data_IF_902485723764
#
_entry.id   IF_902485723764
#
_cell.length_a   1.000
_cell.length_b   1.000
_cell.length_c   1.000
_cell.angle_alpha   90.00
_cell.angle_beta   90.00
_cell.angle_gamma   90.00
#
_symmetry.space_group_name_H-M   'P 1'
#
loop_
_entity.id
_entity.type
_entity.pdbx_description
1 polymer ?
#
# COMPACT_ATOMS: atom_id res chain seq x y z
N UNK A 1 5.29 13.10 20.80
CA UNK A 1 4.65 12.17 19.87
C UNK A 1 3.76 12.27 18.99
N UNK A 2 4.07 12.73 17.01
CA UNK A 2 3.12 13.48 16.26
C UNK A 2 1.95 12.42 16.32
N UNK A 3 0.76 13.04 15.62
CA UNK A 3 -0.39 12.09 14.97
C UNK A 3 0.16 11.22 14.28
N UNK A 4 1.16 11.41 13.20
CA UNK A 4 1.59 10.90 12.70
C UNK A 4 2.15 9.47 13.02
N UNK A 5 2.95 9.76 13.94
CA UNK A 5 3.99 8.47 14.17
C UNK A 5 2.72 7.74 15.33
N UNK A 6 1.85 8.49 16.11
CA UNK A 6 0.95 7.22 16.97
C UNK A 6 -0.16 6.65 16.28
N UNK A 7 -0.52 7.01 14.88
CA UNK A 7 -1.14 6.48 13.95
C UNK A 7 -0.26 5.42 13.39
N UNK A 8 1.23 5.47 12.38
CA UNK A 8 1.91 4.59 12.20
C UNK A 8 2.51 2.96 13.35
N UNK A 9 2.43 4.00 14.24
CA UNK A 9 3.02 2.89 15.29
C UNK A 9 1.41 1.81 15.40
N UNK A 10 0.33 2.31 15.68
CA UNK A 10 -1.02 1.57 15.76
C UNK A 10 -1.03 0.59 14.40
N UNK A 11 -0.88 0.95 13.28
CA UNK A 11 -1.02 0.26 12.12
C UNK A 11 -0.34 -0.47 12.06
N UNK A 12 1.18 -0.17 12.66
CA UNK A 12 2.06 -1.20 12.51
C UNK A 12 2.16 -2.60 13.46
N UNK A 13 1.08 -2.23 14.73
CA UNK A 13 0.79 -3.28 15.98
C UNK A 13 -0.44 -4.36 15.49
N UNK A 14 -0.93 -3.60 14.22
CA UNK A 14 -2.57 -4.19 13.75
C UNK A 14 -1.90 -5.04 12.71
N UNK A 15 -0.74 -4.75 11.44
CA UNK A 15 -0.37 -5.52 10.55
C UNK A 15 0.70 -6.91 11.43
N UNK A 16 1.15 -6.13 11.73
CA UNK A 16 2.13 -7.78 12.94
C UNK A 16 1.20 -8.35 13.42
N UNK A 17 0.08 -8.11 14.44
CA UNK A 17 -0.72 -8.97 15.32
C UNK A 17 -1.40 -10.33 13.85
N UNK A 18 -1.75 -10.15 12.64
CA UNK A 18 -2.33 -9.92 11.15
C UNK A 18 -0.95 -11.04 10.56
N UNK A 19 0.35 -11.29 11.26
CA UNK A 19 1.22 -12.15 10.29
C UNK A 19 2.32 -11.44 9.73
N UNK A 20 1.91 -9.92 9.54
CA UNK A 20 2.99 -9.34 8.36
C UNK A 20 4.20 -9.09 9.25
N UNK A 21 5.28 -9.16 8.60
CA UNK A 21 6.49 -9.34 9.16
C UNK A 21 7.32 -7.88 8.18
N UNK A 22 7.69 -7.21 9.54
CA UNK A 22 8.44 -6.23 8.60
C UNK A 22 9.89 -6.29 8.07
N UNK A 23 9.61 -5.48 7.07
CA UNK A 23 11.59 -5.78 5.84
C UNK A 23 12.63 -5.29 7.10
N UNK A 24 13.73 -5.85 6.66
CA UNK A 24 15.40 -5.14 6.97
C UNK A 24 14.82 -3.64 7.19
N UNK A 25 15.64 -2.38 8.12
CA UNK A 25 15.27 -1.44 7.97
C UNK A 25 15.97 -0.79 6.72
N UNK A 26 17.20 -1.39 6.54
CA UNK A 26 18.18 -1.23 5.79
C UNK A 26 17.53 -0.89 4.09
N UNK A 27 17.00 -1.66 4.12
CA UNK A 27 16.35 -2.36 2.57
C UNK A 27 15.38 -1.00 2.73
N UNK A 28 14.26 -1.03 2.87
CA UNK A 28 13.51 0.34 2.96
C UNK A 28 13.82 1.63 2.62
N UNK A 29 15.05 1.99 4.31
CA UNK A 29 15.56 3.01 4.14
C UNK A 29 16.27 3.52 2.73
N UNK A 30 17.20 2.63 2.25
CA UNK A 30 17.80 2.90 1.27
C UNK A 30 16.91 3.36 0.21
N UNK A 31 15.57 3.15 -0.21
CA UNK A 31 14.90 3.44 -0.59
C UNK A 31 13.90 4.43 -0.73
N UNK A 32 14.26 5.19 0.46
CA UNK A 32 13.45 6.30 0.99
C UNK A 32 12.38 6.08 1.60
N UNK A 33 11.81 4.99 1.92
CA UNK A 33 10.46 4.98 2.46
C UNK A 33 10.72 4.87 4.28
N UNK A 34 10.09 4.98 5.10
CA UNK A 34 9.62 5.59 6.25
C UNK A 34 9.69 3.81 6.99
N UNK A 35 8.74 3.03 6.69
CA UNK A 35 8.41 1.65 7.15
C UNK A 35 7.88 0.37 5.92
N UNK A 36 8.16 -0.36 5.80
CA UNK A 36 8.03 -1.42 5.02
C UNK A 36 7.70 -2.73 6.00
N UNK A 37 6.56 -3.48 5.37
CA UNK A 37 6.06 -5.21 6.00
C UNK A 37 5.64 -5.96 4.54
N UNK A 38 5.84 -6.78 4.96
CA UNK A 38 5.21 -7.83 3.54
C UNK A 38 4.74 -9.11 4.81
N UNK A 39 3.54 -10.06 3.98
CA UNK A 39 3.20 -11.16 4.82
C UNK A 39 2.91 -11.92 3.36
N UNK A 40 3.19 -13.14 2.76
CA UNK A 40 3.13 -14.46 2.46
C UNK A 40 2.12 -15.59 2.75
N UNK A 41 0.72 -15.63 1.68
CA UNK A 41 0.09 -16.50 2.17
C UNK A 41 -0.31 -17.39 1.15
N UNK A 42 -0.82 -18.31 1.18
CA UNK A 42 -1.65 -19.40 -0.19
C UNK A 42 -2.55 -19.33 -0.18
N UNK A 43 -3.31 -18.89 -1.09
CA UNK A 43 -4.57 -18.74 -1.34
C UNK A 43 -5.54 -19.51 -2.56
N UNK A 44 -6.20 -20.56 -1.99
CA UNK A 44 -6.61 -21.58 -3.03
C UNK A 44 -7.24 -20.85 -4.63
N UNK A 45 -7.94 -19.52 -3.80
CA UNK A 45 -8.94 -19.26 -4.86
C UNK A 45 -7.96 -18.55 -5.88
N UNK A 46 -6.87 -18.12 -6.05
CA UNK A 46 -5.82 -17.37 -6.55
C UNK A 46 -4.64 -18.21 -7.14
N UNK A 47 -5.03 -19.97 -6.97
CA UNK A 47 -4.25 -20.82 -7.07
C UNK A 47 -3.01 -20.32 -7.27
N UNK A 48 -2.37 -20.13 -6.18
CA UNK A 48 -0.88 -19.63 -5.60
C UNK A 48 -1.01 -19.01 -4.54
N UNK A 49 0.36 -18.82 -4.40
CA UNK A 49 1.04 -18.12 -2.92
C UNK A 49 0.72 -16.43 -3.36
N UNK A 50 0.33 -15.61 -2.67
CA UNK A 50 -0.03 -13.99 -2.44
C UNK A 50 0.77 -13.37 -1.54
N UNK A 51 1.48 -12.45 -1.73
CA UNK A 51 2.44 -11.22 -1.23
C UNK A 51 1.96 -10.18 -1.24
N UNK A 52 1.77 -10.07 0.33
CA UNK A 52 1.10 -8.52 0.42
C UNK A 52 2.15 -7.28 1.15
N UNK A 53 2.31 -6.45 0.62
CA UNK A 53 3.47 -5.71 0.92
C UNK A 53 2.24 -3.98 1.55
N UNK A 54 2.60 -3.39 2.58
CA UNK A 54 2.60 -2.41 2.88
C UNK A 54 3.54 -1.30 2.93
N UNK A 55 4.21 -0.24 2.27
CA UNK A 55 5.45 0.68 2.07
C UNK A 55 4.28 1.95 2.36
N UNK A 56 5.32 2.78 3.57
CA UNK A 56 5.11 3.95 4.36
C UNK A 56 5.93 4.61 3.88
N UNK A 57 5.74 5.77 3.53
CA UNK A 57 6.31 7.35 3.35
C UNK A 57 6.14 8.33 3.89
N UNK A 58 6.72 9.22 4.38
CA UNK A 58 6.48 10.55 4.74
C UNK A 58 6.51 11.49 3.34
N UNK A 59 5.63 12.16 3.10
CA UNK A 59 5.59 13.35 1.99
C UNK A 59 4.62 14.28 2.58
N UNK A 60 4.94 14.89 3.41
CA UNK A 60 4.60 16.24 4.12
C UNK A 60 3.44 17.33 2.95
N UNK A 61 4.02 17.04 1.74
CA UNK A 61 3.30 18.44 0.53
C UNK A 61 2.64 17.00 -0.16
N UNK A 62 1.76 16.30 -0.26
CA UNK A 62 1.50 15.26 -0.87
C UNK A 62 0.35 15.84 -2.13
N UNK A 63 1.12 15.81 -3.80
CA UNK A 63 0.51 15.94 -4.55
C UNK A 63 -0.01 15.01 -5.62
N UNK A 64 -1.12 15.03 -6.54
CA UNK A 64 -1.13 13.86 -6.72
C UNK A 64 0.13 13.25 -7.90
N UNK A 65 1.04 13.77 -8.34
CA UNK A 65 1.81 13.33 -9.34
C UNK A 65 3.10 12.46 -8.28
N UNK A 66 2.87 13.34 -6.99
CA UNK A 66 4.24 12.14 -6.13
C UNK A 66 3.41 11.53 -5.08
N UNK A 67 2.55 11.11 -5.31
CA UNK A 67 2.04 10.06 -4.85
C UNK A 67 1.82 9.03 -6.12
N UNK A 68 2.21 9.33 -7.20
CA UNK A 68 2.13 8.51 -8.78
C UNK A 68 3.37 8.08 -8.61
N UNK A 69 4.30 8.80 -7.96
CA UNK A 69 6.19 8.21 -8.32
C UNK A 69 6.21 7.90 -6.94
N UNK A 70 5.57 7.96 -6.16
CA UNK A 70 6.00 7.34 -4.41
C UNK A 70 5.49 5.56 -5.17
N UNK A 71 4.30 5.50 -5.22
CA UNK A 71 3.47 4.52 -5.67
C UNK A 71 4.24 3.31 -6.43
N UNK A 72 4.18 4.36 -7.53
CA UNK A 72 5.43 2.95 -8.71
C UNK A 72 6.36 2.62 -7.77
N UNK A 73 7.33 3.38 -7.00
CA UNK A 73 8.59 3.31 -6.64
C UNK A 73 8.06 2.20 -5.54
N UNK A 74 7.57 2.25 -4.95
CA UNK A 74 6.88 0.95 -4.19
C UNK A 74 6.39 0.23 -4.46
N UNK A 75 5.72 -0.26 -5.74
CA UNK A 75 5.73 -1.11 -6.22
C UNK A 75 7.01 -1.78 -7.02
N UNK A 76 7.58 -1.21 -7.32
CA UNK A 76 8.62 -1.76 -8.07
C UNK A 76 9.78 -2.03 -6.88
N UNK A 77 9.79 -1.90 -5.29
CA UNK A 77 10.75 -2.51 -4.26
C UNK A 77 9.89 -3.49 -3.93
N UNK A 78 8.55 -3.62 -4.09
CA UNK A 78 7.55 -4.61 -3.39
C UNK A 78 8.31 -5.88 -4.29
N UNK A 79 8.11 -5.33 -5.75
CA UNK A 79 8.60 -6.62 -6.94
C UNK A 79 9.98 -7.63 -6.88
N UNK A 80 10.95 -6.86 -6.16
CA UNK A 80 11.99 -6.88 -5.89
C UNK A 80 12.26 -7.44 -4.57
N UNK A 81 11.63 -7.46 -3.66
CA UNK A 81 11.89 -7.89 -2.12
C UNK A 81 10.42 -9.58 -2.11
N UNK A 82 10.25 -9.31 -2.92
CA UNK A 82 8.95 -10.76 -2.75
C UNK A 82 10.14 -11.88 -2.62
N UNK A 83 9.54 -12.77 -1.79
CA UNK A 83 10.25 -13.96 -1.91
C UNK A 83 10.38 -15.08 -2.84
N UNK A 84 9.26 -15.11 -3.12
CA UNK A 84 9.98 -16.31 -4.27
C UNK A 84 9.85 -15.79 -5.57
N UNK A 85 11.34 -16.49 -6.16
CA UNK A 85 11.55 -16.25 -7.72
C UNK A 85 10.45 -16.39 -8.54
N UNK A 86 9.32 -16.70 -8.41
CA UNK A 86 8.07 -17.58 -9.52
C UNK A 86 7.62 -16.65 -10.15
N UNK A 87 7.40 -16.06 -11.28
CA UNK A 87 6.74 -15.07 -11.94
C UNK A 87 5.32 -15.27 -11.77
N UNK A 88 5.00 -13.87 -11.68
CA UNK A 88 3.50 -13.38 -11.44
C UNK A 88 2.63 -13.60 -12.23
N UNK A 89 1.30 -13.72 -11.76
CA UNK A 89 0.02 -14.16 -12.87
C UNK A 89 -0.06 -15.40 -13.09
N UNK A 90 0.82 -16.49 -12.66
CA UNK A 90 0.84 -17.84 -12.46
C UNK A 90 0.28 -18.62 -11.50
N UNK A 91 1.72 -18.63 -10.66
CA UNK A 91 1.24 -19.47 -9.17
C UNK A 91 1.39 -18.44 -8.23
N UNK A 92 1.66 -17.44 -8.47
CA UNK A 92 2.02 -16.11 -7.40
C UNK A 92 1.47 -14.89 -7.76
N UNK A 93 0.88 -13.85 -6.78
CA UNK A 93 0.33 -12.55 -6.86
C UNK A 93 1.12 -11.36 -6.25
N UNK A 94 1.55 -10.48 -6.29
CA UNK A 94 2.07 -9.15 -5.54
C UNK A 94 0.98 -8.30 -5.25
N UNK A 95 0.77 -8.11 -4.51
CA UNK A 95 -0.20 -6.66 -4.21
C UNK A 95 1.00 -5.67 -2.85
N UNK A 96 0.78 -4.48 -4.02
CA UNK A 96 1.46 -3.39 -3.12
C UNK A 96 0.75 -2.34 -2.39
N UNK A 97 0.32 -1.88 -1.22
CA UNK A 97 0.06 -0.73 -0.41
C UNK A 97 0.66 0.26 -0.70
N UNK A 98 0.93 1.46 -1.08
CA UNK A 98 1.90 2.54 -0.96
C UNK A 98 0.93 3.17 -0.23
N UNK A 99 1.25 3.53 1.02
CA UNK A 99 1.02 4.26 2.15
C UNK A 99 1.78 5.81 2.28
N UNK A 100 1.20 6.85 1.78
CA UNK A 100 1.80 8.44 1.73
C UNK A 100 0.89 8.38 3.36
N UNK A 101 2.31 8.94 4.02
CA UNK A 101 1.63 9.91 5.11
C UNK A 101 1.89 11.69 4.78
N UNK A 102 1.14 12.13 5.12
CA UNK A 102 0.99 13.49 4.91
C UNK A 102 0.68 14.58 5.55
N UNK A 103 1.48 15.66 6.29
CA UNK A 103 0.63 16.71 6.99
C UNK A 103 -0.50 17.09 6.59
N UNK A 104 -0.96 17.61 5.49
CA UNK A 104 -2.19 17.88 4.86
C UNK A 104 -2.49 17.50 3.61
N UNK A 105 -3.78 17.01 3.04
CA UNK A 105 -3.66 16.99 1.84
C UNK A 105 -5.45 17.95 1.40
N UNK A 106 -4.62 18.59 -0.02
CA UNK A 106 -5.28 19.46 -0.77
C UNK A 106 -6.70 18.83 -0.95
N UNK A 107 -7.73 19.37 -1.62
CA UNK A 107 -8.85 18.64 -2.19
C UNK A 107 -8.37 18.18 -3.34
N UNK A 108 -8.04 18.99 -4.20
CA UNK A 108 -7.20 17.96 -5.32
C UNK A 108 -6.55 16.88 -5.66
N UNK A 109 -5.86 16.92 -4.37
CA UNK A 109 -4.96 15.24 -4.19
C UNK A 109 -6.12 14.58 -3.53
N UNK A 110 -6.94 15.10 -2.58
CA UNK A 110 -8.23 14.21 -2.06
C UNK A 110 -8.97 13.49 -3.58
N UNK A 111 -9.04 14.18 -4.39
CA UNK A 111 -9.99 13.80 -4.91
C UNK A 111 -9.37 12.63 -6.03
N UNK A 112 -8.07 13.06 -6.47
CA UNK A 112 -7.41 11.99 -6.93
C UNK A 112 -7.06 10.95 -6.85
N UNK A 113 -6.93 10.83 -5.23
CA UNK A 113 -6.81 9.43 -4.48
C UNK A 113 -7.99 9.01 -4.78
N UNK A 114 -8.96 9.33 -4.54
CA UNK A 114 -10.40 8.62 -4.89
C UNK A 114 -11.22 8.32 -5.71
N UNK A 115 -10.64 8.64 -6.95
CA UNK A 115 -11.34 8.86 -8.76
C UNK A 115 -9.94 7.94 -9.15
N UNK A 116 -8.69 8.57 -8.88
CA UNK A 116 -7.68 7.82 -9.86
C UNK A 116 -7.38 6.06 -9.58
N UNK A 117 -7.50 5.36 -11.00
CA UNK A 117 -7.06 4.11 -10.80
C UNK A 117 -5.14 4.25 -11.02
N UNK A 118 -4.59 3.11 -9.90
CA UNK A 118 -3.16 2.76 -10.46
C UNK A 118 -3.38 2.28 -12.09
N UNK A 119 -2.20 2.19 -12.34
CA UNK A 119 -2.02 0.85 -13.35
C UNK A 119 -1.93 -0.36 -13.13
N UNK A 120 -2.91 -0.99 -14.37
CA UNK A 120 -3.10 -2.05 -13.70
C UNK A 120 -1.67 -2.81 -14.30
N UNK A 121 -1.33 -4.26 -13.70
CA UNK A 121 -0.41 -5.56 -13.62
C UNK A 121 -0.71 -6.79 -13.68
N UNK A 122 -0.01 -7.18 -14.52
CA UNK A 122 -0.75 -9.13 -14.71
C UNK A 122 0.01 -9.75 -13.52
N UNK A 123 -1.13 -10.35 -12.83
CA UNK A 123 -0.55 -11.09 -11.49
C UNK A 123 -0.41 -10.34 -10.53
N UNK A 124 -0.61 -8.61 -10.47
CA UNK A 124 0.25 -8.02 -9.35
C UNK A 124 -0.83 -6.68 -9.15
N UNK A 125 -0.92 -5.85 -8.16
CA UNK A 125 -2.03 -5.10 -7.74
C UNK A 125 -1.20 -3.98 -7.10
N UNK A 126 -1.17 -1.99 -7.27
CA UNK A 126 -0.24 -1.56 -7.45
C UNK A 126 -1.66 -0.74 -6.17
N UNK A 127 -1.80 -0.49 -5.09
CA UNK A 127 -3.13 -0.07 -4.54
C UNK A 127 -2.29 1.46 -3.48
N UNK A 128 -3.13 2.71 -3.63
CA UNK A 128 -2.70 4.00 -3.14
C UNK A 128 -3.44 4.14 -2.15
N UNK A 129 -3.27 4.89 -0.95
CA UNK A 129 -3.55 5.29 0.04
C UNK A 129 -3.07 6.26 0.83
N UNK A 130 -3.90 7.45 1.58
CA UNK A 130 -2.52 8.53 2.07
C UNK A 130 -3.48 8.71 3.28
N UNK A 131 -3.12 9.05 3.99
CA UNK A 131 -2.96 9.74 5.70
C UNK A 131 -2.92 11.00 6.11
N UNK A 132 -4.14 11.77 6.18
CA UNK A 132 -3.92 13.19 6.32
C UNK A 132 -3.59 13.54 7.98
N UNK A 133 -2.67 13.90 8.15
CA UNK A 133 -1.93 14.24 9.66
C UNK A 133 -2.85 15.10 10.35
N UNK A 134 -3.17 16.08 9.73
CA UNK A 134 -4.00 17.66 10.22
C UNK A 134 -5.84 16.99 10.44
N UNK A 135 -6.46 16.55 9.54
CA UNK A 135 -8.01 16.07 9.60
C UNK A 135 -7.88 14.29 10.56
N UNK A 136 -6.56 13.78 10.59
CA UNK A 136 -7.10 12.14 10.72
C UNK A 136 -7.65 11.61 9.84
N UNK A 137 -7.85 12.25 8.66
CA UNK A 137 -8.39 11.11 7.34
C UNK A 137 -7.67 10.35 6.28
N UNK A 138 -8.38 9.25 5.91
CA UNK A 138 -7.64 8.72 5.51
C UNK A 138 -8.46 8.44 3.94
N UNK A 139 -7.41 8.83 2.68
CA UNK A 139 -8.15 8.78 1.47
C UNK A 139 -7.02 7.85 0.87
N UNK A 140 -8.47 7.06 0.13
CA UNK A 140 -8.04 5.91 -0.68
C UNK A 140 -9.20 5.71 -2.15
N UNK A 141 -9.10 4.57 -2.95
CA UNK A 141 -10.08 4.35 -3.99
C UNK A 141 -11.58 4.38 -3.79
N UNK A 142 -12.36 5.30 -3.94
CA UNK A 142 -13.47 4.66 -3.71
C UNK A 142 -14.56 3.96 -4.51
N UNK A 143 -13.99 4.10 -5.84
CA UNK A 143 -14.62 3.99 -6.75
C UNK A 143 -14.44 2.34 -7.05
N UNK A 144 -14.46 1.45 -7.87
CA UNK A 144 -14.43 -0.09 -8.78
C UNK A 144 -13.94 -0.06 -10.28
N UNK A 145 -12.83 0.15 -10.21
CA UNK A 145 -12.58 0.14 -11.33
C UNK A 145 -12.82 -1.20 -12.20
N UNK A 146 -13.21 -1.37 -13.80
CA UNK A 146 -13.49 -2.04 -14.33
C UNK A 146 -12.87 -3.66 -14.43
N UNK A 147 -11.48 -2.88 -14.59
CA UNK A 147 -10.10 -3.95 -14.19
C UNK A 147 -9.90 -4.34 -12.80
N UNK A 148 -9.92 -5.61 -12.32
CA UNK A 148 -10.01 -6.13 -11.01
C UNK A 148 -10.95 -5.62 -10.00
N UNK A 149 -12.02 -5.73 -10.58
CA UNK A 149 -13.28 -5.47 -9.89
C UNK A 149 -13.09 -6.31 -8.83
N UNK A 150 -13.24 -7.71 -8.86
CA UNK A 150 -12.86 -9.11 -7.82
C UNK A 150 -11.89 -8.52 -6.56
N UNK A 151 -11.18 -8.43 -6.90
CA UNK A 151 -9.78 -7.57 -5.92
C UNK A 151 -10.10 -6.44 -4.96
N UNK A 152 -10.98 -5.47 -5.78
CA UNK A 152 -11.21 -4.25 -4.89
C UNK A 152 -12.15 -4.40 -3.77
N UNK A 153 -12.75 -4.88 -3.58
CA UNK A 153 -13.22 -5.18 -2.36
C UNK A 153 -12.91 -5.67 -1.05
N UNK A 154 -11.57 -6.40 -1.50
CA UNK A 154 -11.10 -7.41 -0.60
C UNK A 154 -9.34 -6.29 0.08
N UNK A 155 -9.15 -5.20 -1.22
CA UNK A 155 -8.48 -4.32 -0.99
C UNK A 155 -8.72 -2.92 -0.22
N UNK A 156 -9.99 -2.68 -0.50
CA UNK A 156 -10.83 -1.78 0.46
C UNK A 156 -10.86 -2.08 1.84
N UNK A 157 -11.39 -3.59 2.14
CA UNK A 157 -11.46 -3.97 3.51
C UNK A 157 -10.00 -4.29 4.18
N UNK A 158 -8.94 -4.50 3.55
CA UNK A 158 -7.63 -4.77 4.10
C UNK A 158 -6.99 -3.09 4.26
N UNK A 159 -7.74 -1.82 3.31
CA UNK A 159 -7.29 -0.59 4.26
C UNK A 159 -8.23 -0.17 5.19
N UNK A 160 -9.21 -0.50 5.55
CA UNK A 160 -10.16 -0.44 6.25
C UNK A 160 -9.95 -0.84 7.66
N UNK A 161 -9.39 -2.13 8.11
CA UNK A 161 -8.97 -2.97 8.61
C UNK A 161 -7.46 -2.56 9.41
N UNK A 162 -6.86 -2.40 8.32
CA UNK A 162 -4.83 -2.28 8.90
C UNK A 162 -4.91 0.02 9.30
N UNK A 163 -5.35 0.19 8.47
CA UNK A 163 -5.31 1.77 8.27
C UNK A 163 -6.31 2.98 8.97
N UNK A 164 -7.55 2.46 9.09
CA UNK A 164 -8.57 3.03 9.64
C UNK A 164 -8.81 2.93 11.18
#
# INVERSE_FOLDING_TARGET
MSNSDAWLSSVAGKLQADGFVPLPPQTYQAAGFKFATRRSRFELSKFGNVETFFVFADIPQLTPQLMSSFSSAAFQFAMRSKASPLPCGLFEAVFCFAVAVASQIDPQTAQYLRSDSPPAHWGAGEIRAAFDAASGYLYYLEGTPLWGAAYHAGFRRQIQTYLG
#
